data_IF_606589573973
#
_entry.id   IF_606589573973
#
_cell.length_a   1.000
_cell.length_b   1.000
_cell.length_c   1.000
_cell.angle_alpha   90.00
_cell.angle_beta   90.00
_cell.angle_gamma   90.00
#
_symmetry.space_group_name_H-M   'P 1'
#
loop_
_entity.id
_entity.type
_entity.pdbx_description
1 polymer ?
#
# COMPACT_ATOMS: atom_id res chain seq x y z
N UNK A 1 20.43 7.61 -34.87
CA UNK A 1 18.42 7.93 -34.36
C UNK A 1 18.18 7.30 -35.66
N UNK A 2 16.99 6.66 -35.79
CA UNK A 2 15.80 6.06 -36.55
C UNK A 2 14.35 6.04 -36.10
N UNK A 3 14.00 6.52 -35.40
CA UNK A 3 12.65 6.15 -35.12
C UNK A 3 11.86 7.72 -34.84
N UNK A 4 12.04 8.56 -35.95
CA UNK A 4 11.18 9.68 -36.14
C UNK A 4 9.71 9.41 -36.51
N UNK A 5 8.74 9.60 -35.62
CA UNK A 5 6.96 8.98 -36.16
C UNK A 5 6.70 9.72 -36.61
N UNK A 6 7.32 10.41 -37.42
CA UNK A 6 6.37 11.13 -38.59
C UNK A 6 7.11 10.87 -40.32
N UNK A 7 7.67 9.16 -40.19
CA UNK A 7 7.46 8.63 -41.38
C UNK A 7 6.19 7.52 -41.45
N UNK A 8 5.53 7.66 -42.12
CA UNK A 8 4.16 7.42 -42.99
C UNK A 8 4.53 5.66 -43.45
N UNK A 9 5.85 5.12 -43.99
CA UNK A 9 6.20 4.43 -44.32
C UNK A 9 6.59 2.92 -43.37
N UNK A 10 7.26 3.50 -42.04
CA UNK A 10 7.39 2.44 -41.14
C UNK A 10 6.31 2.27 -40.64
N UNK A 11 5.26 3.01 -40.29
CA UNK A 11 4.50 3.01 -39.48
C UNK A 11 2.69 1.65 -39.60
N UNK A 12 2.74 2.00 -41.33
CA UNK A 12 1.93 1.45 -42.20
C UNK A 12 2.51 -0.11 -42.47
N UNK A 13 3.99 -0.33 -42.92
CA UNK A 13 4.70 -1.74 -42.41
C UNK A 13 4.30 -2.60 -40.92
N UNK A 14 4.54 -1.64 -39.50
CA UNK A 14 4.35 -2.24 -38.32
C UNK A 14 2.35 -2.96 -38.45
N UNK A 15 2.12 -1.89 -38.82
CA UNK A 15 0.24 -2.19 -38.87
C UNK A 15 -0.16 -3.52 -39.56
N UNK A 16 0.72 -4.01 -40.82
CA UNK A 16 0.34 -4.69 -41.79
C UNK A 16 1.11 -6.15 -41.57
N UNK A 17 1.81 -6.30 -40.53
CA UNK A 17 2.65 -7.44 -39.86
C UNK A 17 1.77 -8.25 -38.78
N UNK A 18 1.83 -9.32 -38.96
CA UNK A 18 0.49 -10.13 -38.93
C UNK A 18 0.74 -10.60 -37.01
N UNK A 19 2.34 -10.43 -37.36
CA UNK A 19 2.84 -11.24 -35.51
C UNK A 19 2.71 -10.31 -34.52
N UNK A 20 2.58 -8.64 -35.06
CA UNK A 20 2.17 -7.68 -33.81
C UNK A 20 0.62 -7.63 -33.72
N UNK A 21 -0.27 -7.56 -34.61
CA UNK A 21 -1.40 -7.83 -34.59
C UNK A 21 -1.93 -8.44 -33.76
N UNK A 22 -1.04 -10.13 -33.75
CA UNK A 22 -1.47 -11.07 -33.16
C UNK A 22 -1.28 -10.72 -31.46
N UNK A 23 -0.28 -10.21 -31.06
CA UNK A 23 0.64 -9.68 -29.84
C UNK A 23 -0.60 -8.51 -29.33
N UNK A 24 -1.38 -7.43 -30.11
CA UNK A 24 -1.86 -6.99 -29.24
C UNK A 24 -3.42 -7.28 -29.13
N UNK A 25 -3.61 -8.34 -29.84
CA UNK A 25 -4.99 -8.81 -29.53
C UNK A 25 -5.04 -10.09 -28.55
N UNK A 26 -3.45 -10.38 -27.88
CA UNK A 26 -2.98 -11.23 -26.61
C UNK A 26 -2.88 -10.59 -25.32
N UNK A 27 -2.95 -9.06 -25.18
CA UNK A 27 -3.67 -8.03 -23.86
C UNK A 27 -5.23 -8.45 -23.48
N UNK A 28 -5.98 -9.55 -23.72
CA UNK A 28 -7.04 -9.45 -22.65
C UNK A 28 -6.54 -10.07 -21.70
N UNK A 29 -5.81 -10.03 -20.50
CA UNK A 29 -5.47 -10.89 -19.30
C UNK A 29 -5.95 -9.38 -18.25
N UNK A 30 -7.70 -9.24 -18.67
CA UNK A 30 -8.67 -8.94 -17.51
C UNK A 30 -9.36 -10.05 -17.40
N UNK A 31 -9.10 -10.99 -16.63
CA UNK A 31 -9.46 -11.47 -15.55
C UNK A 31 -8.78 -12.13 -14.23
N UNK A 32 -7.29 -12.13 -14.36
CA UNK A 32 -6.70 -13.00 -13.37
C UNK A 32 -6.86 -12.02 -11.93
N UNK A 33 -7.36 -11.86 -11.69
CA UNK A 33 -7.90 -11.01 -9.93
C UNK A 33 -6.44 -11.91 -9.64
N UNK A 34 -5.01 -11.36 -9.30
CA UNK A 34 -4.49 -12.15 -7.95
C UNK A 34 -5.24 -11.55 -6.99
N UNK A 35 -5.77 -12.37 -6.27
CA UNK A 35 -6.13 -12.09 -4.80
C UNK A 35 -4.73 -12.51 -3.82
N UNK A 36 -3.79 -11.78 -3.64
CA UNK A 36 -3.21 -11.07 -2.49
C UNK A 36 -3.80 -11.88 -0.80
N UNK A 37 -3.81 -13.12 -0.61
CA UNK A 37 -4.46 -13.49 0.48
C UNK A 37 -3.99 -11.91 1.27
N UNK A 38 -5.10 -11.19 1.95
CA UNK A 38 -4.79 -10.28 3.60
C UNK A 38 -4.53 -11.14 4.26
N UNK A 39 -3.51 -11.10 4.74
CA UNK A 39 -2.84 -11.14 6.23
C UNK A 39 -3.55 -10.66 7.14
N UNK A 40 -4.55 -11.47 7.79
CA UNK A 40 -5.90 -11.37 9.09
C UNK A 40 -4.60 -10.28 9.81
N UNK A 41 -4.49 -8.98 9.53
CA UNK A 41 -4.33 -8.26 10.70
C UNK A 41 -5.95 -8.45 11.82
N UNK A 42 -4.91 -8.38 12.89
CA UNK A 42 -6.13 -8.43 14.03
C UNK A 42 -6.50 -7.39 14.30
N UNK A 43 -7.94 -7.14 14.21
CA UNK A 43 -8.48 -5.80 14.51
C UNK A 43 -8.34 -5.33 16.12
N UNK A 44 -8.28 -4.30 15.61
CA UNK A 44 -7.97 -3.20 17.33
C UNK A 44 -9.24 -3.61 18.23
N UNK A 45 -9.32 -4.00 19.39
CA UNK A 45 -10.31 -3.91 20.25
C UNK A 45 -10.46 -3.03 21.01
N UNK A 46 -11.40 -2.02 21.51
CA UNK A 46 -11.73 -0.31 22.54
C UNK A 46 -11.34 -1.40 23.70
N UNK A 47 -10.84 -0.78 24.33
CA UNK A 47 -9.99 -1.18 25.89
C UNK A 47 -10.29 -0.20 27.15
N UNK A 48 -11.52 -0.08 27.91
CA UNK A 48 -11.46 0.95 28.56
C UNK A 48 -10.53 0.92 29.69
N UNK A 49 -9.68 1.77 30.47
CA UNK A 49 -9.05 1.39 31.68
C UNK A 49 -9.56 2.85 32.12
N UNK A 50 -9.65 2.92 33.53
CA UNK A 50 -9.63 3.90 34.94
C UNK A 50 -8.07 3.88 35.39
N UNK A 51 -7.69 4.91 35.36
CA UNK A 51 -6.54 6.17 35.48
C UNK A 51 -7.13 7.31 36.64
N UNK A 52 -5.68 7.18 37.06
CA UNK A 52 -5.46 8.70 38.10
C UNK A 52 -5.48 9.71 36.57
N UNK A 53 -6.10 11.23 36.96
CA UNK A 53 -6.09 12.15 36.06
C UNK A 53 -4.79 12.47 35.99
N UNK A 54 -3.65 12.50 36.90
CA UNK A 54 -2.34 13.03 36.29
C UNK A 54 -1.53 11.90 35.57
N UNK A 55 -1.85 10.57 36.34
CA UNK A 55 -1.00 9.54 35.27
C UNK A 55 -1.54 9.24 34.06
N UNK A 56 -2.92 9.88 33.96
CA UNK A 56 -3.23 9.96 32.45
C UNK A 56 -2.63 11.49 31.39
N UNK A 57 -2.19 12.59 32.08
CA UNK A 57 -1.70 13.45 32.05
C UNK A 57 -0.14 13.46 31.41
N UNK A 58 0.43 12.75 32.31
CA UNK A 58 1.71 11.87 31.95
C UNK A 58 1.88 11.25 30.87
N UNK A 59 0.94 10.39 30.33
CA UNK A 59 0.59 9.37 29.35
C UNK A 59 0.72 9.75 28.14
N UNK A 60 -0.35 11.28 27.82
CA UNK A 60 -0.32 12.02 26.89
C UNK A 60 0.88 12.64 26.62
N UNK A 61 1.69 13.31 27.31
CA UNK A 61 2.43 13.95 27.67
C UNK A 61 3.42 12.80 26.67
N UNK A 62 4.12 11.44 27.02
CA UNK A 62 5.09 10.70 26.71
C UNK A 62 4.59 10.63 25.70
N UNK A 63 3.21 10.03 24.91
CA UNK A 63 3.33 9.55 23.72
C UNK A 63 3.14 10.90 22.80
N UNK A 64 2.80 11.66 22.95
CA UNK A 64 3.52 13.20 21.79
C UNK A 64 5.38 13.10 22.23
N UNK A 65 5.86 13.32 23.01
CA UNK A 65 7.29 13.30 23.54
C UNK A 65 8.02 12.01 22.47
N UNK A 66 7.55 11.14 22.48
CA UNK A 66 8.32 10.13 21.82
C UNK A 66 7.55 10.33 20.11
N UNK A 67 6.99 10.70 19.64
CA UNK A 67 6.12 11.46 18.41
C UNK A 67 4.78 9.94 17.96
N UNK A 68 4.73 9.62 18.98
CA UNK A 68 3.41 8.88 18.74
C UNK A 68 2.27 9.45 18.39
N UNK A 69 1.16 8.92 17.04
CA UNK A 69 -0.15 9.11 16.84
C UNK A 69 -1.44 9.51 17.65
N UNK A 70 -0.86 8.07 18.84
CA UNK A 70 -1.86 7.99 19.90
C UNK A 70 -1.35 7.11 21.74
N UNK A 71 -2.10 7.56 22.37
CA UNK A 71 -2.01 6.72 23.69
C UNK A 71 -2.08 5.80 23.59
N UNK A 72 -2.99 4.72 23.03
CA UNK A 72 -2.79 3.71 22.80
C UNK A 72 -1.66 2.95 21.76
N UNK A 73 -1.59 3.47 20.87
CA UNK A 73 -0.24 3.17 19.78
C UNK A 73 1.28 3.07 20.82
N UNK A 74 1.34 4.34 21.58
CA UNK A 74 2.29 4.09 22.80
C UNK A 74 2.51 2.90 23.26
N UNK A 75 1.43 2.62 23.95
CA UNK A 75 0.93 1.62 25.18
C UNK A 75 0.80 0.36 24.05
N UNK A 76 0.47 0.06 23.22
CA UNK A 76 1.13 -1.24 22.33
C UNK A 76 2.75 -1.20 22.01
N UNK A 77 3.14 -0.29 21.48
CA UNK A 77 4.63 -0.15 21.54
C UNK A 77 5.52 -0.39 22.84
N UNK A 78 4.99 0.26 23.44
CA UNK A 78 5.89 -0.26 25.26
C UNK A 78 5.23 -1.80 25.34
N UNK A 79 4.24 -2.92 25.26
CA UNK A 79 4.28 -3.62 25.72
C UNK A 79 5.33 -4.78 24.27
N UNK A 80 5.06 -4.55 23.11
CA UNK A 80 5.99 -5.56 22.13
C UNK A 80 7.32 -5.42 22.94
N UNK A 81 7.90 -4.13 23.28
CA UNK A 81 9.41 -3.94 23.44
C UNK A 81 9.65 -3.68 25.00
N UNK A 82 8.87 -4.31 25.71
CA UNK A 82 9.37 -4.11 27.09
C UNK A 82 9.54 -5.99 27.81
N UNK A 83 9.65 -6.83 26.67
CA UNK A 83 10.08 -8.01 26.81
C UNK A 83 11.68 -8.09 26.33
#
# INVERSE_FOLDING_TARGET
MGFSPENRNITNALKNNPVIADQMKKDNIKDKKFIIPKVHEEKTKTYTFTMKPEVRKKLSELSKSHGFKSDSSFLSFLIDHVE
#
